data_IF_721140738843
#
_entry.id   IF_721140738843
#
_cell.length_a   1.000
_cell.length_b   1.000
_cell.length_c   1.000
_cell.angle_alpha   90.00
_cell.angle_beta   90.00
_cell.angle_gamma   90.00
#
_symmetry.space_group_name_H-M   'P 1'
#
loop_
_entity.id
_entity.type
_entity.pdbx_description
1 polymer ?
#
# COMPACT_ATOMS: atom_id res chain seq x y z
N UNK A 1 -10.69 26.72 7.46
CA UNK A 1 -11.17 25.64 6.80
C UNK A 1 -10.61 24.28 7.30
N UNK A 2 -8.80 24.43 6.91
CA UNK A 2 -8.11 23.46 7.77
C UNK A 2 -7.95 23.04 8.76
N UNK A 3 -8.19 23.62 9.93
CA UNK A 3 -8.20 23.42 11.06
C UNK A 3 -9.75 23.04 11.72
N UNK A 4 -10.87 23.63 10.78
CA UNK A 4 -12.00 22.63 11.13
C UNK A 4 -11.82 21.32 10.49
N UNK A 5 -11.01 21.15 9.64
CA UNK A 5 -11.26 19.72 8.89
C UNK A 5 -10.62 19.11 10.03
N UNK A 6 -9.10 19.68 10.40
CA UNK A 6 -8.41 18.80 11.55
C UNK A 6 -9.23 17.89 12.18
N UNK A 7 -9.88 19.08 12.96
CA UNK A 7 -11.19 19.10 14.13
C UNK A 7 -11.82 17.73 13.68
N UNK A 8 -12.21 17.85 12.41
CA UNK A 8 -13.02 17.27 12.25
C UNK A 8 -12.98 15.17 11.83
N UNK A 9 -11.16 15.54 11.31
CA UNK A 9 -10.44 13.86 11.53
C UNK A 9 -10.19 13.47 12.84
N UNK A 10 -10.12 14.13 13.44
CA UNK A 10 -9.96 13.60 14.94
C UNK A 10 -10.69 13.11 15.48
N UNK A 11 -11.92 13.58 15.25
CA UNK A 11 -13.56 13.43 16.04
C UNK A 11 -13.58 11.90 14.77
N UNK A 12 -13.59 11.91 13.48
CA UNK A 12 -14.18 10.55 13.04
C UNK A 12 -12.97 9.46 13.14
N UNK A 13 -12.27 9.65 13.32
CA UNK A 13 -10.89 9.10 13.72
C UNK A 13 -11.22 7.66 15.03
N UNK A 14 -12.28 8.60 15.83
CA UNK A 14 -12.08 8.17 16.89
C UNK A 14 -13.66 6.65 16.90
N UNK A 15 -13.88 6.95 15.66
CA UNK A 15 -15.50 6.48 15.38
C UNK A 15 -15.51 5.33 14.32
N UNK A 16 -14.20 5.25 13.81
CA UNK A 16 -14.05 4.68 12.27
C UNK A 16 -12.76 3.07 12.61
N UNK A 17 -13.02 2.69 12.14
CA UNK A 17 -12.21 1.25 12.15
C UNK A 17 -10.66 1.87 11.53
N UNK A 18 -10.88 2.55 10.03
CA UNK A 18 -10.29 2.69 9.25
C UNK A 18 -10.64 4.41 8.75
N UNK A 19 -9.72 5.21 8.13
CA UNK A 19 -9.78 6.69 7.93
C UNK A 19 -9.10 7.05 6.50
N UNK A 20 -9.44 7.12 5.45
CA UNK A 20 -8.64 7.18 4.27
C UNK A 20 -8.83 8.73 4.27
N UNK A 21 -7.73 9.37 4.26
CA UNK A 21 -7.23 11.14 3.73
C UNK A 21 -7.10 11.12 2.72
N UNK A 22 -7.59 12.18 1.82
CA UNK A 22 -7.44 12.46 0.52
C UNK A 22 -7.59 14.33 0.50
N UNK A 23 -6.10 14.42 0.94
CA UNK A 23 -5.80 15.67 0.75
C UNK A 23 -6.28 16.21 -0.90
N UNK A 24 -6.97 17.39 -0.66
CA UNK A 24 -7.01 17.91 -2.17
C UNK A 24 -6.00 18.86 -2.51
N UNK A 25 -4.77 19.22 -1.81
CA UNK A 25 -3.98 19.75 -2.50
C UNK A 25 -3.45 18.87 -3.48
N UNK A 26 -3.11 17.62 -2.99
CA UNK A 26 -2.53 16.89 -3.59
C UNK A 26 -2.81 16.40 -5.21
N UNK A 27 -4.30 17.23 -5.64
CA UNK A 27 -4.97 16.93 -6.38
C UNK A 27 -4.53 17.58 -7.74
N UNK A 28 -4.23 18.80 -7.31
CA UNK A 28 -3.24 19.50 -8.03
C UNK A 28 -1.72 19.42 -8.40
N UNK A 29 -0.94 18.52 -7.73
CA UNK A 29 0.06 17.92 -8.64
C UNK A 29 -0.22 16.63 -9.02
N UNK A 30 -1.47 16.25 -9.55
CA UNK A 30 -1.57 15.02 -10.25
C UNK A 30 -1.74 15.42 -11.93
N UNK A 31 -2.28 16.75 -12.16
CA UNK A 31 -2.83 17.43 -13.23
C UNK A 31 -1.28 18.39 -13.48
N UNK A 32 -0.72 17.84 -15.05
CA UNK A 32 -0.25 18.46 -15.76
C UNK A 32 -0.80 19.59 -16.68
N UNK A 33 -1.77 20.31 -16.36
CA UNK A 33 -2.24 21.69 -16.70
C UNK A 33 -2.82 22.14 -15.75
N UNK A 34 -3.04 23.36 -16.11
CA UNK A 34 -4.02 24.49 -14.85
C UNK A 34 -5.36 24.04 -15.06
N UNK A 35 -6.12 23.43 -13.63
CA UNK A 35 -7.55 22.88 -13.46
C UNK A 35 -8.37 23.79 -13.07
N UNK A 36 -9.67 23.52 -14.00
CA UNK A 36 -10.94 24.73 -13.35
C UNK A 36 -11.02 24.54 -11.72
N UNK A 37 -11.95 25.47 -11.36
CA UNK A 37 -12.12 24.80 -9.50
C UNK A 37 -13.02 23.35 -10.08
N UNK A 38 -14.45 23.47 -10.74
CA UNK A 38 -14.95 22.25 -11.14
C UNK A 38 -14.50 20.84 -11.55
N UNK A 39 -13.00 21.20 -12.30
CA UNK A 39 -12.26 19.68 -12.84
C UNK A 39 -11.51 19.34 -12.08
N UNK A 40 -11.01 20.00 -11.19
CA UNK A 40 -10.52 19.59 -9.83
C UNK A 40 -11.43 19.38 -8.95
N UNK A 41 -13.01 19.33 -8.63
CA UNK A 41 -13.73 18.71 -7.91
C UNK A 41 -13.83 17.03 -8.34
N UNK A 42 -14.09 17.04 -9.90
CA UNK A 42 -14.73 16.15 -10.63
C UNK A 42 -13.08 14.94 -10.29
N UNK A 43 -12.16 15.69 -9.87
CA UNK A 43 -10.68 14.67 -9.97
C UNK A 43 -10.70 14.07 -8.70
N UNK A 44 -11.27 15.19 -7.56
CA UNK A 44 -11.33 14.42 -6.47
C UNK A 44 -12.15 13.51 -6.22
N UNK A 45 -13.55 13.55 -7.12
CA UNK A 45 -14.57 12.44 -6.96
C UNK A 45 -14.34 11.65 -7.68
N UNK A 46 -13.29 11.83 -8.84
CA UNK A 46 -12.63 10.03 -9.11
C UNK A 46 -11.95 9.73 -8.09
N UNK A 47 -11.10 10.03 -7.24
CA UNK A 47 -10.23 9.45 -6.45
C UNK A 47 -11.02 8.59 -5.30
N UNK A 48 -11.75 9.67 -4.85
CA UNK A 48 -13.12 8.82 -4.03
C UNK A 48 -13.73 7.48 -4.42
N UNK A 49 -14.10 7.65 -5.50
CA UNK A 49 -15.19 6.89 -6.36
C UNK A 49 -13.43 5.60 -6.48
N UNK A 50 -12.62 5.56 -6.96
CA UNK A 50 -11.66 5.13 -7.02
C UNK A 50 -10.86 3.92 -5.79
N UNK A 51 -11.13 4.64 -4.75
CA UNK A 51 -10.93 4.20 -3.27
C UNK A 51 -12.03 3.17 -3.29
N UNK A 52 -12.96 3.55 -2.83
CA UNK A 52 -14.73 2.80 -2.50
C UNK A 52 -14.63 1.61 -3.73
N UNK A 53 -14.40 1.50 -4.97
CA UNK A 53 -14.32 0.30 -5.90
C UNK A 53 -12.95 -0.21 -5.60
N UNK A 54 -11.85 0.14 -5.41
CA UNK A 54 -10.48 -0.63 -5.04
C UNK A 54 -11.25 -1.63 -3.63
N UNK A 55 -11.55 -1.62 -3.22
CA UNK A 55 -12.01 -2.25 -1.63
C UNK A 55 -13.06 -3.15 -1.91
N UNK A 56 -14.17 -2.34 -2.44
CA UNK A 56 -15.44 -3.18 -2.93
C UNK A 56 -15.13 -3.83 -3.92
N UNK A 57 -14.42 -4.19 -4.74
CA UNK A 57 -14.27 -5.04 -6.23
C UNK A 57 -13.63 -5.99 -5.92
N UNK A 58 -12.72 -5.60 -4.88
CA UNK A 58 -11.76 -6.71 -4.01
C UNK A 58 -12.62 -8.16 -3.28
N UNK A 59 -13.72 -7.72 -3.03
CA UNK A 59 -14.51 -8.50 -2.20
C UNK A 59 -15.75 -9.51 -2.59
N UNK A 60 -16.30 -7.96 -3.87
CA UNK A 60 -17.50 -8.65 -4.44
C UNK A 60 -17.27 -8.89 -5.77
N UNK A 61 -16.46 -8.78 -6.64
CA UNK A 61 -16.29 -9.26 -8.28
C UNK A 61 -15.92 -10.03 -8.33
N UNK A 62 -15.56 -11.51 -8.67
CA UNK A 62 -14.76 -12.65 -8.94
C UNK A 62 -13.68 -12.07 -9.94
N UNK A 63 -12.51 -12.28 -9.16
CA UNK A 63 -11.50 -11.80 -9.32
C UNK A 63 -10.68 -13.33 -9.90
N UNK A 64 -9.19 -13.03 -10.75
CA UNK A 64 -8.65 -13.96 -10.52
C UNK A 64 -7.32 -14.37 -9.79
N UNK A 65 -7.69 -13.33 -8.92
CA UNK A 65 -7.51 -13.87 -7.25
C UNK A 65 -7.90 -12.57 -6.73
N UNK A 66 -8.71 -13.74 -5.57
CA UNK A 66 -10.17 -13.35 -4.71
C UNK A 66 -9.87 -12.97 -3.59
N UNK A 67 -10.28 -12.11 -3.15
CA UNK A 67 -9.63 -11.40 -1.42
C UNK A 67 -11.15 -11.84 -0.35
N UNK A 68 -11.23 -12.24 0.51
CA UNK A 68 -12.35 -12.79 1.35
C UNK A 68 -12.44 -11.55 1.96
N UNK A 69 -13.46 -11.23 2.89
CA UNK A 69 -14.11 -10.31 3.48
C UNK A 69 -13.74 -9.98 5.37
N UNK A 70 -12.91 -11.38 5.81
CA UNK A 70 -12.49 -11.61 6.90
C UNK A 70 -10.78 -11.18 6.73
N UNK A 71 -10.16 -11.15 5.47
CA UNK A 71 -8.72 -10.58 4.95
C UNK A 71 -9.24 -9.06 4.89
N UNK A 72 -10.01 -8.62 3.98
CA UNK A 72 -10.09 -7.11 4.35
C UNK A 72 -10.06 -6.47 5.61
N UNK A 73 -10.98 -7.05 6.15
CA UNK A 73 -11.94 -6.54 7.74
C UNK A 73 -10.45 -6.76 8.32
N UNK A 74 -9.13 -7.51 8.43
CA UNK A 74 -8.16 -7.84 9.22
C UNK A 74 -7.42 -7.10 8.91
N UNK A 75 -7.50 -6.34 7.97
CA UNK A 75 -6.13 -5.54 7.50
C UNK A 75 -6.97 -3.80 7.69
N UNK A 76 -8.22 -3.93 7.74
CA UNK A 76 -8.60 -2.20 7.85
C UNK A 76 -8.94 -2.31 9.12
N UNK A 77 -9.47 -3.22 9.94
CA UNK A 77 -9.97 -3.27 11.39
C UNK A 77 -9.52 -2.43 12.40
N UNK A 78 -9.80 -1.47 13.29
CA UNK A 78 -9.32 -0.80 14.00
C UNK A 78 -7.76 0.04 14.10
N UNK A 79 -7.45 0.15 12.51
CA UNK A 79 -6.02 0.56 11.91
C UNK A 79 -5.81 1.85 11.67
N UNK A 80 -6.72 2.97 12.10
CA UNK A 80 -7.11 4.36 12.19
C UNK A 80 -6.56 5.36 10.99
N UNK A 81 -5.55 5.99 10.77
CA UNK A 81 -5.22 6.59 9.72
C UNK A 81 -4.51 5.63 8.55
N UNK A 82 -5.23 5.65 7.35
CA UNK A 82 -4.77 4.92 6.10
C UNK A 82 -4.84 5.97 5.18
N UNK A 83 -3.43 5.92 3.91
CA UNK A 83 -3.23 6.60 2.65
C UNK A 83 -3.46 5.51 1.71
N UNK A 84 -3.67 6.06 0.24
CA UNK A 84 -3.90 5.58 -0.75
C UNK A 84 -3.26 5.83 -1.71
N UNK A 85 -2.78 5.08 -2.33
CA UNK A 85 -1.84 5.53 -3.75
C UNK A 85 -1.95 4.69 -4.83
N UNK A 86 -2.53 5.37 -6.01
CA UNK A 86 -2.32 4.85 -7.39
C UNK A 86 -2.11 5.21 -8.62
N UNK A 87 -1.74 4.13 -9.59
CA UNK A 87 -1.15 4.29 -10.71
C UNK A 87 -2.01 3.33 -11.73
N UNK A 88 -1.73 4.07 -13.03
CA UNK A 88 -1.78 3.46 -14.55
C UNK A 88 -1.29 3.38 -15.20
N UNK A 89 -0.62 2.56 -16.00
CA UNK A 89 0.28 2.67 -17.08
C UNK A 89 -0.25 1.12 -18.40
N UNK A 90 0.22 1.41 -19.38
CA UNK A 90 -0.20 0.81 -20.26
C UNK A 90 1.52 -0.11 -21.29
N UNK A 91 1.00 -0.91 -21.82
CA UNK A 91 2.18 -1.46 -22.83
C UNK A 91 3.88 -2.31 -22.03
N UNK A 92 3.92 -2.51 -22.35
CA UNK A 92 5.60 -3.64 -21.93
C UNK A 92 5.61 -3.10 -20.84
N UNK A 93 5.75 -4.07 -19.34
CA UNK A 93 6.28 -3.77 -18.30
C UNK A 93 5.03 -2.89 -17.58
N UNK A 94 3.87 -2.66 -17.97
CA UNK A 94 2.73 -1.70 -17.32
C UNK A 94 2.46 -2.24 -16.38
N UNK A 95 2.56 -3.17 -15.50
CA UNK A 95 2.17 -3.89 -13.87
C UNK A 95 3.10 -3.20 -12.99
N UNK A 96 4.31 -3.23 -13.41
CA UNK A 96 5.35 -2.89 -12.62
C UNK A 96 5.71 -1.30 -12.82
N UNK A 97 5.68 -0.37 -13.76
CA UNK A 97 5.01 0.93 -13.96
C UNK A 97 3.86 1.16 -13.23
N UNK A 98 2.55 0.74 -13.18
CA UNK A 98 1.34 1.23 -12.37
C UNK A 98 1.95 1.10 -10.76
N UNK A 99 2.47 -0.14 -10.15
CA UNK A 99 2.96 -0.66 -9.20
C UNK A 99 3.86 1.18 -8.86
N UNK A 100 5.08 1.30 -9.34
CA UNK A 100 5.79 2.17 -9.27
C UNK A 100 5.14 3.96 -8.98
N UNK A 101 4.26 3.67 -10.10
CA UNK A 101 3.25 4.63 -10.00
C UNK A 101 2.39 5.34 -8.88
N UNK A 102 2.17 3.96 -8.54
CA UNK A 102 1.30 3.90 -7.12
C UNK A 102 2.11 4.16 -5.64
N UNK A 103 3.06 3.52 -5.82
CA UNK A 103 4.19 3.84 -4.82
C UNK A 103 4.51 5.02 -4.50
N UNK A 104 4.78 6.01 -5.47
CA UNK A 104 4.90 7.32 -5.81
C UNK A 104 4.22 8.44 -5.91
N UNK A 105 2.70 8.22 -5.68
CA UNK A 105 1.54 8.88 -5.58
C UNK A 105 1.63 9.67 -5.05
N UNK A 106 1.29 11.04 -5.22
CA UNK A 106 1.32 12.13 -4.51
C UNK A 106 0.10 12.55 -3.91
N UNK A 107 -0.79 11.18 -3.39
CA UNK A 107 -1.55 11.19 -2.29
C UNK A 107 -1.14 10.60 -1.37
N UNK A 108 0.09 9.63 -1.33
CA UNK A 108 0.75 9.82 -0.68
C UNK A 108 1.68 10.59 0.45
N UNK A 109 1.19 10.90 1.15
CA UNK A 109 1.83 11.98 2.02
C UNK A 109 3.63 11.39 2.42
N UNK A 110 4.40 12.51 3.03
CA UNK A 110 5.68 12.27 3.21
C UNK A 110 6.14 10.72 4.19
N UNK A 111 4.89 10.10 4.75
CA UNK A 111 5.18 8.60 4.79
C UNK A 111 5.01 8.22 3.26
N UNK A 112 6.04 7.34 2.89
CA UNK A 112 6.15 6.48 1.95
C UNK A 112 5.38 5.28 2.69
N UNK A 113 4.71 4.01 1.66
CA UNK A 113 4.35 3.33 2.48
C UNK A 113 5.17 2.66 3.55
N UNK A 114 6.40 2.66 3.57
CA UNK A 114 7.27 2.60 4.40
C UNK A 114 6.46 2.74 5.81
N UNK A 115 6.19 1.81 6.68
CA UNK A 115 5.92 1.88 7.85
C UNK A 115 4.27 1.21 8.34
N UNK A 116 3.64 1.21 7.43
CA UNK A 116 2.12 0.64 7.36
C UNK A 116 2.72 -0.85 7.51
N UNK A 117 1.67 -1.23 8.48
CA UNK A 117 1.45 -2.53 9.27
C UNK A 117 0.70 -3.67 8.26
N UNK A 118 -0.39 -3.15 7.58
CA UNK A 118 -0.89 -3.58 6.26
C UNK A 118 -1.47 -2.63 5.66
N UNK A 119 -1.41 -3.70 4.37
CA UNK A 119 -1.43 -2.98 2.72
C UNK A 119 -2.02 -3.96 1.92
N UNK A 120 -3.25 -3.23 1.52
CA UNK A 120 -4.47 -3.64 0.39
C UNK A 120 -3.78 -3.87 -0.77
N UNK A 121 -3.76 -4.12 -1.51
CA UNK A 121 -3.49 -3.88 -3.44
C UNK A 121 -4.67 -4.67 -4.18
N UNK A 122 -4.98 -3.92 -4.89
CA UNK A 122 -5.65 -4.37 -6.05
C UNK A 122 -4.96 -4.06 -7.36
N UNK A 123 -5.26 -4.91 -8.37
CA UNK A 123 -4.35 -4.39 -9.37
C UNK A 123 -5.76 -4.85 -10.30
N UNK A 124 -5.83 -4.29 -11.10
CA UNK A 124 -7.20 -4.36 -12.28
C UNK A 124 -6.54 -4.30 -13.72
N UNK A 125 -6.59 -5.47 -14.57
CA UNK A 125 -6.35 -4.80 -15.78
C UNK A 125 -7.40 -5.93 -16.96
N UNK A 126 -7.12 -5.87 -17.96
CA UNK A 126 -7.78 -6.42 -19.22
C UNK A 126 -7.41 -8.17 -18.80
N UNK A 127 -8.36 -8.65 -19.69
CA UNK A 127 -8.72 -10.23 -19.96
C UNK A 127 -7.14 -11.04 -20.62
N UNK A 128 -6.16 -9.78 -21.15
CA UNK A 128 -4.51 -9.60 -21.69
C UNK A 128 -3.85 -9.73 -20.20
N UNK A 129 -4.07 -9.44 -19.10
CA UNK A 129 -3.50 -9.57 -17.85
C UNK A 129 -2.52 -10.61 -17.43
N UNK A 130 -1.51 -10.95 -17.51
CA UNK A 130 -0.65 -11.85 -17.31
C UNK A 130 -0.12 -12.40 -16.02
N UNK A 131 -0.03 -13.33 -15.72
CA UNK A 131 0.47 -13.69 -13.66
C UNK A 131 2.18 -12.96 -13.96
N UNK A 132 2.91 -13.08 -14.56
CA UNK A 132 3.71 -12.52 -14.66
C UNK A 132 4.40 -11.03 -14.12
N UNK A 133 2.65 -10.33 -14.81
CA UNK A 133 2.97 -8.78 -14.44
C UNK A 133 2.08 -8.56 -13.13
N UNK A 134 1.63 -9.39 -12.87
CA UNK A 134 0.96 -9.41 -11.01
C UNK A 134 1.96 -9.28 -9.95
N UNK A 135 3.13 -10.93 -10.51
CA UNK A 135 4.35 -11.14 -9.98
C UNK A 135 5.04 -9.57 -10.02
N UNK A 136 5.81 -9.55 -11.02
CA UNK A 136 6.08 -7.86 -10.98
C UNK A 136 5.93 -6.77 -9.95
N UNK A 137 4.73 -6.60 -10.04
CA UNK A 137 4.22 -5.58 -9.52
C UNK A 137 4.10 -5.97 -7.85
N UNK A 138 3.84 -6.87 -7.46
CA UNK A 138 3.75 -7.53 -5.81
C UNK A 138 5.55 -7.17 -5.20
N UNK A 139 6.17 -8.08 -6.15
CA UNK A 139 7.78 -7.94 -5.86
C UNK A 139 8.39 -6.11 -5.35
N UNK A 140 7.62 -5.75 -6.31
CA UNK A 140 7.69 -3.97 -5.95
C UNK A 140 7.07 -3.65 -4.62
N UNK A 141 6.22 -3.65 -4.54
CA UNK A 141 5.50 -3.36 -3.79
C UNK A 141 6.18 -4.27 -2.32
N UNK A 142 6.27 -5.45 -2.40
CA UNK A 142 7.08 -5.95 -0.84
C UNK A 142 8.05 -5.24 -0.48
N UNK A 143 9.19 -4.90 -1.44
CA UNK A 143 10.28 -4.57 -1.66
C UNK A 143 10.40 -2.51 -0.55
N UNK A 144 9.32 -2.52 -0.94
CA UNK A 144 9.09 -1.29 -0.33
C UNK A 144 7.88 -0.72 0.91
N UNK A 145 7.48 -1.97 1.29
CA UNK A 145 6.54 -2.08 2.21
C UNK A 145 7.66 -2.72 3.92
N UNK A 146 7.06 -2.64 4.97
CA UNK A 146 7.89 -3.21 6.34
C UNK A 146 7.78 -4.68 5.88
N UNK A 147 9.06 -5.47 6.37
CA UNK A 147 9.06 -6.63 6.15
C UNK A 147 8.09 -7.34 7.28
N UNK A 148 7.47 -6.90 8.30
CA UNK A 148 6.52 -7.70 8.81
C UNK A 148 5.20 -7.13 8.51
N UNK A 149 4.89 -6.34 7.01
CA UNK A 149 3.42 -5.63 6.80
C UNK A 149 2.52 -7.20 6.45
N UNK A 150 1.83 -6.88 6.96
CA UNK A 150 0.61 -7.77 5.90
C UNK A 150 0.31 -7.42 4.81
N UNK A 151 0.39 -7.54 4.04
CA UNK A 151 0.24 -7.47 2.55
C UNK A 151 -0.94 -8.60 1.50
N UNK A 152 -2.36 -7.92 1.42
CA UNK A 152 -3.40 -8.66 0.95
C UNK A 152 -3.43 -7.92 -0.40
N UNK A 153 -3.34 -9.51 -1.15
CA UNK A 153 -3.72 -8.40 -2.98
C UNK A 153 -4.79 -9.85 -3.55
N UNK A 154 -6.03 -8.55 -4.00
CA UNK A 154 -6.62 -9.13 -5.24
C UNK A 154 -6.45 -8.54 -6.79
N UNK A 155 -6.73 -9.35 -7.43
CA UNK A 155 -6.54 -9.22 -9.09
C UNK A 155 -7.65 -9.26 -9.61
N UNK A 156 -8.27 -8.15 -10.47
CA UNK A 156 -9.65 -8.31 -10.72
C UNK A 156 -9.26 -8.23 -12.45
N UNK A 157 -10.13 -8.87 -12.92
CA UNK A 157 -10.14 -8.50 -14.76
C UNK A 157 -10.93 -7.37 -15.13
N UNK A 158 -11.32 -6.46 -15.47
CA UNK A 158 -11.92 -5.15 -16.26
C UNK A 158 -11.70 -5.02 -17.58
N UNK A 159 -12.79 -5.20 -18.18
CA UNK A 159 -12.66 -5.56 -19.98
C UNK A 159 -12.39 -3.98 -20.51
N UNK A 160 -12.48 -2.92 -19.68
CA UNK A 160 -12.39 -1.51 -20.69
C UNK A 160 -11.10 -1.33 -19.81
N UNK A 161 -10.16 -2.04 -19.15
CA UNK A 161 -8.64 -1.70 -19.13
C UNK A 161 -7.85 -2.68 -20.17
N UNK A 162 -8.15 -2.64 -21.86
CA UNK A 162 -7.30 -3.41 -22.56
C UNK A 162 -6.25 -2.83 -22.98
N UNK A 163 -5.14 -3.41 -23.07
CA UNK A 163 -3.65 -2.80 -23.11
C UNK A 163 -3.27 -2.20 -21.78
N UNK A 164 -4.49 -2.30 -20.56
CA UNK A 164 -3.81 -1.28 -19.31
C UNK A 164 -3.92 -1.77 -18.06
N UNK A 165 -3.16 -1.27 -17.19
CA UNK A 165 -3.05 -1.76 -15.83
C UNK A 165 -3.24 -0.87 -14.65
N UNK A 166 -4.34 -0.62 -14.15
CA UNK A 166 -4.43 0.04 -13.05
C UNK A 166 -3.81 -0.61 -11.18
N UNK A 167 -3.14 -0.26 -10.74
CA UNK A 167 -2.76 -0.63 -9.58
C UNK A 167 -3.14 0.52 -8.58
N UNK A 168 -3.94 -0.40 -7.33
CA UNK A 168 -4.44 0.66 -6.09
C UNK A 168 -4.07 0.09 -5.05
N UNK A 169 -3.13 0.93 -3.96
CA UNK A 169 -2.21 0.46 -2.57
C UNK A 169 -3.04 1.23 -1.84
N UNK A 170 -3.47 0.81 -0.59
CA UNK A 170 -4.59 1.06 0.64
C UNK A 170 -3.20 1.19 1.37
N UNK A 171 -2.59 1.86 1.83
CA UNK A 171 -1.58 1.35 3.36
C UNK A 171 -2.41 1.77 4.48
N UNK A 172 -2.40 0.94 5.78
CA UNK A 172 -2.86 0.94 6.81
C UNK A 172 -2.21 0.71 8.43
N UNK A 173 -2.83 1.38 9.64
CA UNK A 173 -2.06 0.95 10.50
C UNK A 173 -0.35 1.78 10.99
N UNK A 174 -0.61 3.14 10.55
CA UNK A 174 0.89 4.12 10.34
C UNK A 174 0.61 4.06 12.12
N UNK A 175 1.92 4.06 12.95
CA UNK A 175 2.18 4.75 14.28
C UNK A 175 2.03 6.05 14.20
N UNK A 176 0.74 6.25 14.94
CA UNK A 176 0.21 7.67 15.06
C UNK A 176 1.80 8.30 16.02
N UNK A 177 2.07 7.42 16.87
CA UNK A 177 3.23 7.95 17.99
C UNK A 177 4.32 8.59 17.15
N UNK A 178 4.71 8.64 15.84
CA UNK A 178 5.84 8.65 15.30
C UNK A 178 5.40 9.95 14.62
N UNK A 179 4.52 10.32 14.65
CA UNK A 179 3.69 11.60 13.60
C UNK A 179 4.13 12.80 15.11
N UNK A 180 3.35 12.54 16.42
CA UNK A 180 3.49 13.21 17.50
C UNK A 180 4.71 13.42 17.86
N UNK A 181 6.01 12.41 17.75
CA UNK A 181 7.28 13.01 18.22
C UNK A 181 8.14 13.87 17.07
N UNK A 182 7.83 14.12 15.46
CA UNK A 182 8.38 14.90 14.68
C UNK A 182 7.61 16.25 14.68
N UNK A 183 6.65 15.54 14.56
CA UNK A 183 5.67 17.73 14.95
C UNK A 183 6.28 18.08 16.33
N UNK A 184 6.15 17.80 17.23
CA UNK A 184 7.09 17.91 18.28
C UNK A 184 8.79 18.72 18.28
N UNK A 185 9.09 17.93 17.26
CA UNK A 185 10.68 18.41 17.24
C UNK A 185 10.54 19.54 16.35
N UNK A 186 9.80 19.42 15.28
CA UNK A 186 9.48 20.82 14.37
C UNK A 186 9.28 21.81 14.89
N UNK A 187 7.89 21.52 16.01
CA UNK A 187 7.72 23.34 17.10
C UNK A 187 9.04 23.56 17.22
N UNK A 188 10.02 22.81 18.26
CA UNK A 188 10.77 23.12 19.11
C UNK A 188 12.10 23.84 18.34
N UNK A 189 12.41 22.95 17.30
CA UNK A 189 13.21 24.12 16.40
C UNK A 189 12.47 25.45 15.49
N UNK A 190 11.47 25.46 15.46
CA UNK A 190 11.02 26.75 15.52
C UNK A 190 10.99 28.03 16.41
N UNK A 191 10.69 27.37 17.85
CA UNK A 191 10.68 28.48 18.92
C UNK A 191 12.07 28.68 19.85
N UNK A 192 13.50 27.76 19.22
CA UNK A 192 15.01 28.60 19.48
C UNK A 192 14.46 29.75 18.86
N UNK A 193 14.87 31.14 19.74
CA UNK A 193 15.14 32.34 19.27
C UNK A 193 16.89 32.14 18.58
N UNK A 194 16.90 32.72 17.16
CA UNK A 194 18.06 33.27 16.31
C UNK A 194 18.42 34.15 16.59
N UNK A 195 19.59 33.64 18.17
CA UNK A 195 19.98 34.84 18.66
C UNK A 195 20.63 35.75 17.84
N UNK A 196 20.25 37.42 18.08
CA UNK A 196 20.70 38.56 16.77
C UNK A 196 22.02 38.60 17.09
N UNK A 197 22.63 38.22 15.93
CA UNK A 197 24.42 38.89 16.08
C UNK A 197 24.28 40.28 16.43
N UNK A 198 24.68 41.08 17.60
CA UNK A 198 24.91 42.25 17.62
C UNK A 198 26.49 42.04 16.97
N UNK A 199 26.89 43.10 16.90
CA UNK A 199 28.65 43.24 15.99
C UNK A 199 29.30 43.28 17.23
N UNK A 200 30.06 42.47 17.24
CA UNK A 200 31.55 42.81 17.50
C UNK A 200 32.52 43.52 17.71
N UNK A 201 33.42 44.06 18.25
CA UNK A 201 34.32 44.93 18.17
C UNK A 201 35.82 44.39 17.79
N UNK A 202 35.78 45.13 16.66
CA UNK A 202 36.94 44.92 15.55
C UNK A 202 38.28 45.15 16.85
N UNK A 203 38.93 43.99 16.81
CA UNK A 203 40.68 44.32 16.99
C UNK A 203 41.94 43.81 15.62
N UNK A 204 41.90 44.87 15.53
CA UNK A 204 43.18 45.09 14.30
C UNK A 204 44.48 44.14 15.25
N UNK A 205 44.76 43.05 14.23
CA UNK A 205 45.89 42.52 14.45
C UNK A 205 46.99 42.78 13.22
N UNK A 206 47.94 42.82 13.28
CA UNK A 206 49.22 43.19 12.29
C UNK A 206 49.17 42.18 11.66
N UNK A 207 49.40 42.07 10.07
CA UNK A 207 50.29 40.69 9.58
C UNK A 207 51.77 40.41 9.64
N UNK A 208 52.35 39.41 10.31
CA UNK A 208 53.47 38.81 10.48
C UNK A 208 53.68 37.62 8.81
N UNK A 209 54.56 37.95 8.13
CA UNK A 209 55.04 37.26 7.23
C UNK A 209 56.02 36.14 7.30
N UNK A 210 56.24 34.77 7.04
CA UNK A 210 57.16 34.13 5.90
C UNK A 210 57.78 33.39 7.30
N UNK A 211 58.32 31.93 6.79
CA UNK A 211 59.55 31.03 7.37
C UNK A 211 59.38 29.96 6.39
N UNK A 212 59.79 29.56 5.47
CA UNK A 212 60.03 28.32 5.23
C UNK A 212 60.96 27.32 5.89
N UNK A 213 60.90 26.35 6.06
CA UNK A 213 61.78 25.47 5.63
C UNK A 213 61.64 23.64 5.57
N UNK A 214 62.56 23.21 4.84
CA UNK A 214 62.15 21.72 4.43
C UNK A 214 62.80 20.77 4.98
N UNK A 215 62.14 19.34 4.96
CA UNK A 215 62.93 18.24 4.77
C UNK A 215 62.99 16.75 5.44
N UNK A 216 62.38 15.76 4.79
CA UNK A 216 63.15 14.48 5.50
C UNK A 216 62.22 13.47 5.95
N UNK A 217 61.70 12.85 4.79
CA UNK A 217 62.11 11.40 4.05
C UNK A 217 61.33 10.44 5.08
N UNK A 218 61.04 9.16 5.46
CA UNK A 218 61.32 8.44 5.14
C UNK A 218 60.11 7.26 5.04
N UNK A 219 60.31 6.18 3.54
CA UNK A 219 59.67 5.44 2.56
C UNK A 219 60.38 4.12 3.30
N UNK A 220 59.83 3.10 3.71
CA UNK A 220 60.02 1.99 3.82
C UNK A 220 59.11 0.94 4.92
N UNK A 221 58.41 -0.01 3.92
CA UNK A 221 58.37 -1.24 3.57
C UNK A 221 57.88 -2.52 4.37
N UNK A 222 56.57 -3.11 4.25
CA UNK A 222 56.17 -4.40 3.41
C UNK A 222 56.70 -5.41 5.27
N UNK A 223 55.49 -6.67 5.21
CA UNK A 223 55.42 -7.92 5.23
C UNK A 223 54.26 -8.44 5.62
N UNK A 224 53.78 -9.36 4.59
CA UNK A 224 52.59 -10.24 5.49
C UNK A 224 53.43 -10.96 4.31
N UNK A 225 53.13 -12.69 4.56
CA UNK A 225 51.96 -13.33 5.85
C UNK A 225 52.93 -14.96 6.43
N UNK A 226 51.78 -15.63 6.88
CA UNK A 226 51.62 -17.02 6.84
C UNK A 226 50.90 -17.54 8.16
N UNK A 227 49.40 -18.03 8.21
CA UNK A 227 49.40 -19.53 7.96
C UNK A 227 49.81 -20.58 9.01
N UNK A 228 48.61 -21.09 9.14
CA UNK A 228 48.35 -22.30 9.97
C UNK A 228 47.52 -22.64 11.42
N UNK A 229 46.97 -23.29 11.52
CA UNK A 229 46.31 -24.87 11.48
C UNK A 229 45.45 -24.68 12.21
N UNK A 230 44.06 -25.66 12.18
CA UNK A 230 43.40 -26.63 12.65
C UNK A 230 42.68 -26.49 13.85
N UNK A 231 41.29 -26.47 14.14
CA UNK A 231 40.50 -27.87 14.54
C UNK A 231 39.26 -28.14 13.68
N UNK A 232 39.03 -28.91 13.79
CA UNK A 232 37.78 -29.81 13.31
C UNK A 232 36.23 -29.99 14.19
N UNK A 233 35.17 -30.16 13.73
CA UNK A 233 34.28 -30.09 14.42
C UNK A 233 32.68 -29.64 14.25
N UNK A 234 31.98 -29.54 12.84
CA UNK A 234 30.63 -30.15 13.11
C UNK A 234 29.77 -29.32 14.07
N UNK A 235 28.78 -28.97 13.27
CA UNK A 235 27.39 -28.99 13.77
C UNK A 235 26.55 -28.39 12.39
N UNK A 236 26.36 -29.47 12.26
CA UNK A 236 25.03 -29.35 11.46
C UNK A 236 23.45 -29.13 11.29
N UNK A 237 23.32 -27.87 11.86
CA UNK A 237 21.74 -27.75 12.23
C UNK A 237 20.82 -28.60 11.20
N UNK A 238 20.06 -29.58 12.08
CA UNK A 238 19.07 -30.01 11.73
C UNK A 238 17.80 -29.97 10.66
N UNK A 239 18.24 -30.44 9.64
CA UNK A 239 16.25 -29.87 8.95
C UNK A 239 15.40 -30.58 9.25
N UNK A 240 14.59 -29.94 9.90
CA UNK A 240 13.07 -30.35 10.01
C UNK A 240 12.20 -31.05 8.75
N UNK A 241 13.09 -32.10 8.60
CA UNK A 241 11.61 -32.69 7.52
C UNK A 241 10.41 -32.80 8.43
N UNK A 242 9.25 -32.15 7.54
CA UNK A 242 8.17 -31.90 7.53
C UNK A 242 7.65 -33.81 7.02
N UNK A 243 7.25 -34.43 7.96
CA UNK A 243 6.45 -35.87 7.98
C UNK A 243 5.12 -35.72 7.26
N UNK A 244 4.79 -35.88 6.12
CA UNK A 244 3.99 -35.49 5.23
C UNK A 244 3.09 -36.82 5.67
N UNK A 245 2.03 -36.70 6.81
CA UNK A 245 0.92 -37.05 6.86
C UNK A 245 -0.25 -37.01 6.34
N UNK A 246 -0.26 -37.60 5.11
CA UNK A 246 -1.51 -37.36 4.15
C UNK A 246 -3.07 -38.18 5.44
N UNK A 247 -3.64 -37.09 4.91
CA UNK A 247 -5.09 -36.86 5.84
C UNK A 247 -5.57 -38.41 5.07
N UNK A 248 -6.36 -39.34 5.92
CA UNK A 248 -7.28 -40.02 5.62
C UNK A 248 -8.57 -39.56 4.55
N UNK A 249 -8.91 -40.53 3.40
CA UNK A 249 -9.75 -39.83 2.59
C UNK A 249 -11.66 -40.10 3.49
N UNK A 250 -12.08 -38.99 2.99
CA UNK A 250 -13.24 -38.95 3.61
C UNK A 250 -14.31 -40.55 3.32
N UNK A 251 -15.30 -40.92 3.69
CA UNK A 251 -15.91 -41.86 3.23
C UNK A 251 -16.94 -41.57 2.06
N UNK A 252 -16.60 -42.30 1.78
CA UNK A 252 -17.95 -41.87 -0.04
C UNK A 252 -19.64 -42.36 0.41
N UNK A 253 -20.12 -41.40 -0.03
CA UNK A 253 -21.42 -41.67 0.38
C UNK A 253 -22.01 -42.38 -0.76
N UNK A 254 -22.82 -43.86 -0.43
CA UNK A 254 -23.05 -45.44 -1.09
C UNK A 254 -24.30 -44.76 -1.66
N UNK A 255 -24.20 -44.09 -2.70
CA UNK A 255 -25.84 -44.48 -4.04
C UNK A 255 -27.00 -45.47 -3.24
N UNK A 256 -27.40 -44.82 -2.49
CA UNK A 256 -29.19 -45.38 -2.52
C UNK A 256 -29.90 -45.28 -3.42
N UNK A 257 -29.92 -46.31 -4.56
CA UNK A 257 -30.75 -46.66 -5.27
C UNK A 257 -32.25 -47.88 -4.75
N UNK A 258 -33.09 -46.83 -4.51
CA UNK A 258 -34.16 -47.92 -4.49
C UNK A 258 -35.58 -47.40 -4.87
N UNK A 259 -36.36 -48.28 -5.76
CA UNK A 259 -37.03 -47.43 -6.61
C UNK A 259 -38.75 -47.22 -6.12
N UNK A 260 -39.10 -46.50 -6.56
CA UNK A 260 -40.59 -46.41 -7.35
C UNK A 260 -42.37 -46.40 -6.34
N UNK A 261 -42.74 -45.22 -6.65
CA UNK A 261 -44.10 -45.34 -6.71
C UNK A 261 -44.79 -44.03 -7.26
N UNK A 262 -45.44 -44.34 -8.32
CA UNK A 262 -46.01 -43.50 -9.28
C UNK A 262 -46.97 -42.46 -8.23
N UNK A 263 -47.45 -41.43 -9.27
CA UNK A 263 -48.68 -40.14 -8.58
C UNK A 263 -48.09 -39.18 -9.07
N UNK A 264 -48.81 -38.45 -9.92
CA UNK A 264 -49.06 -37.01 -10.01
C UNK A 264 -48.56 -36.02 -10.53
N UNK A 265 -49.15 -35.52 -11.83
CA UNK A 265 -48.58 -34.48 -12.55
C UNK A 265 -49.33 -33.21 -11.84
N UNK A 266 -48.55 -31.88 -11.59
CA UNK A 266 -49.13 -30.62 -11.80
C UNK A 266 -47.89 -29.60 -12.46
N UNK A 267 -48.27 -28.90 -13.22
CA UNK A 267 -47.60 -28.19 -13.70
C UNK A 267 -47.14 -26.80 -12.42
N UNK A 268 -46.05 -26.33 -12.78
CA UNK A 268 -46.06 -24.73 -12.22
C UNK A 268 -44.54 -24.32 -12.56
N UNK A 269 -45.23 -22.83 -12.66
CA UNK A 269 -45.17 -22.28 -13.51
C UNK A 269 -43.71 -21.32 -13.42
N UNK A 270 -43.02 -20.77 -14.98
CA UNK A 270 -41.59 -19.83 -14.59
C UNK A 270 -41.88 -18.95 -13.69
N UNK A 271 -40.67 -18.11 -13.30
CA UNK A 271 -41.24 -16.93 -12.63
C UNK A 271 -41.01 -15.94 -13.62
N UNK A 272 -42.25 -14.73 -13.31
CA UNK A 272 -42.39 -13.64 -13.77
C UNK A 272 -41.44 -12.51 -13.92
N UNK A 273 -40.77 -11.92 -15.05
CA UNK A 273 -39.64 -11.15 -14.06
C UNK A 273 -40.18 -9.91 -14.11
N UNK A 274 -40.40 -9.49 -13.06
CA UNK A 274 -41.11 -7.79 -12.11
C UNK A 274 -39.86 -7.03 -12.72
N UNK A 275 -40.45 -5.92 -13.69
CA UNK A 275 -39.79 -4.63 -14.05
C UNK A 275 -40.62 -3.84 -13.03
N UNK A 276 -38.75 -3.11 -13.02
CA UNK A 276 -38.58 -2.27 -11.71
C UNK A 276 -38.81 -0.56 -12.23
N UNK A 277 -39.71 0.27 -11.44
CA UNK A 277 -40.62 1.16 -11.63
C UNK A 277 -40.03 1.73 -10.84
N UNK A 278 -39.07 2.70 -11.19
CA UNK A 278 -38.58 3.85 -10.13
C UNK A 278 -39.30 4.81 -9.69
N UNK A 279 -40.44 5.16 -9.87
CA UNK A 279 -40.99 5.91 -9.63
C UNK A 279 -42.27 5.36 -8.18
N UNK A 280 -42.04 4.47 -7.46
CA UNK A 280 -43.22 3.34 -6.59
C UNK A 280 -42.09 3.52 -4.90
N UNK A 281 -42.35 4.26 -4.70
CA UNK A 281 -41.83 4.87 -3.63
C UNK A 281 -42.55 4.11 -2.40
N UNK A 282 -43.60 3.04 -2.11
CA UNK A 282 -44.19 2.66 -1.26
C UNK A 282 -43.68 1.21 -0.73
N UNK A 283 -42.77 0.70 -1.41
CA UNK A 283 -41.76 -0.47 -0.68
C UNK A 283 -40.79 -0.35 -0.64
N UNK A 284 -40.21 1.11 0.20
CA UNK A 284 -39.01 1.40 0.47
C UNK A 284 -38.77 1.49 2.30
N UNK A 285 -39.73 0.85 2.76
CA UNK A 285 -40.09 0.43 4.61
C UNK A 285 -40.08 -0.83 4.74
#
# INVERSE_FOLDING_TARGET
>A
RMRNADMGIRELAKSVDSLIVIPNDRLLDISNEPLSVLDAFKMADGVLRDAVRSISDLIVVPGLINVDFADAKRIMKGKGKAIMGMGEASGEGRAAEAAQRAMTSALLEETSILGATGVLVNISGGPDLKIQEINQAMQLIQKAADPNAEIIMGCVVDQTLTDKVKVTIIATGFDMEKEVGRNLASEMESEMPRDTAAPGPHWTAKPRQTGMLNSQRMEQEVAQPAANRNMLARDRVPVRTYDQAVPPPLPRNETVTTAARSGMVSEAEAPVERDFDPTNTKNWF
#
